data_IF_216834751611
#
_entry.id   IF_216834751611
#
_cell.length_a   1.000
_cell.length_b   1.000
_cell.length_c   1.000
_cell.angle_alpha   90.00
_cell.angle_beta   90.00
_cell.angle_gamma   90.00
#
_symmetry.space_group_name_H-M   'P 1'
#
loop_
_entity.id
_entity.type
_entity.pdbx_description
1 polymer ?
#
# COMPACT_ATOMS: atom_id res chain seq x y z
N UNK A 1 -2.96 -13.57 35.10
CA UNK A 1 -3.94 -12.72 34.90
C UNK A 1 -4.63 -12.11 35.54
N UNK A 2 -4.37 -10.94 35.19
CA UNK A 2 -4.79 -9.48 35.39
C UNK A 2 -5.98 -9.07 35.21
N UNK A 3 -6.70 -9.53 35.20
CA UNK A 3 -8.33 -8.91 34.86
C UNK A 3 -9.57 -9.52 36.00
N UNK A 4 -10.12 -9.32 36.34
CA UNK A 4 -11.56 -9.80 37.28
C UNK A 4 -12.60 -10.56 36.02
N UNK A 5 -13.27 -11.68 36.02
CA UNK A 5 -13.75 -12.53 35.57
C UNK A 5 -15.04 -11.61 34.82
N UNK A 6 -15.55 -10.48 35.66
CA UNK A 6 -16.67 -9.94 35.22
C UNK A 6 -16.79 -8.70 34.21
N UNK A 7 -15.19 -8.24 33.91
CA UNK A 7 -15.24 -7.65 32.36
C UNK A 7 -14.28 -8.02 31.89
N UNK A 8 -13.65 -9.43 31.41
CA UNK A 8 -13.23 -10.41 30.57
C UNK A 8 -14.01 -9.72 29.37
N UNK A 9 -15.26 -10.06 29.32
CA UNK A 9 -15.93 -10.06 28.04
C UNK A 9 -16.08 -8.73 27.43
N UNK A 10 -16.23 -7.47 28.41
CA UNK A 10 -15.76 -6.18 27.73
C UNK A 10 -14.68 -6.02 27.09
N UNK A 11 -13.27 -6.50 27.84
CA UNK A 11 -11.75 -6.59 27.62
C UNK A 11 -11.56 -7.30 26.18
N UNK A 12 -12.51 -7.77 25.97
CA UNK A 12 -11.96 -9.27 24.25
C UNK A 12 -12.63 -8.53 23.40
N UNK A 13 -13.86 -7.61 23.67
CA UNK A 13 -14.52 -6.52 22.66
C UNK A 13 -13.17 -5.42 22.38
N UNK A 14 -13.14 -4.77 22.86
CA UNK A 14 -11.99 -3.95 22.99
C UNK A 14 -11.11 -4.39 21.28
N UNK A 15 -9.80 -5.38 22.60
CA UNK A 15 -8.92 -5.90 21.89
C UNK A 15 -9.33 -6.30 20.53
N UNK A 16 -10.28 -6.61 20.02
CA UNK A 16 -10.57 -7.21 18.71
C UNK A 16 -10.98 -6.06 17.94
N UNK A 17 -12.10 -5.07 17.97
CA UNK A 17 -11.98 -3.91 17.66
C UNK A 17 -10.66 -2.99 17.34
N UNK A 18 -9.86 -2.81 18.20
CA UNK A 18 -8.66 -2.48 17.91
C UNK A 18 -7.68 -3.30 17.21
N UNK A 19 -7.87 -4.10 17.32
CA UNK A 19 -6.73 -5.25 15.74
C UNK A 19 -7.80 -5.07 14.82
N UNK A 20 -8.99 -4.80 14.35
CA UNK A 20 -9.63 -4.67 13.02
C UNK A 20 -9.60 -3.22 12.56
N UNK A 21 -9.68 -2.08 13.28
CA UNK A 21 -9.52 -0.62 13.27
C UNK A 21 -8.02 -1.01 12.45
N UNK A 22 -7.16 -1.27 13.14
CA UNK A 22 -5.70 -1.28 13.03
C UNK A 22 -5.06 -2.05 11.27
N UNK A 23 -5.44 -3.41 11.41
CA UNK A 23 -5.65 -3.77 10.29
C UNK A 23 -6.11 -2.94 8.84
N UNK A 24 -7.33 -2.23 9.09
CA UNK A 24 -7.92 -1.16 8.15
C UNK A 24 -7.17 -0.05 8.04
N UNK A 25 -6.92 0.63 9.02
CA UNK A 25 -5.63 1.47 9.11
C UNK A 25 -4.70 1.36 8.18
N UNK A 26 -4.04 0.05 8.76
CA UNK A 26 -2.64 -0.41 8.23
C UNK A 26 -2.82 -0.26 6.71
N UNK A 27 -4.13 -1.20 5.86
CA UNK A 27 -4.14 -1.18 4.46
C UNK A 27 -4.75 0.06 3.84
N UNK A 28 -5.48 0.73 4.66
CA UNK A 28 -5.91 2.32 3.94
C UNK A 28 -4.18 3.00 3.92
N UNK A 29 -3.34 3.11 4.63
CA UNK A 29 -2.49 4.14 4.18
C UNK A 29 -1.45 3.01 3.82
N UNK A 30 -0.75 1.77 3.66
CA UNK A 30 -0.18 1.25 2.39
C UNK A 30 -0.76 1.34 1.52
N UNK A 31 -1.93 1.47 0.86
CA UNK A 31 -2.89 2.00 -0.37
C UNK A 31 -2.51 2.82 -0.85
N UNK A 32 -2.84 3.71 -0.12
CA UNK A 32 -2.53 5.66 -0.34
C UNK A 32 -1.33 5.80 -0.85
N UNK A 33 0.12 5.16 -0.36
CA UNK A 33 1.55 5.01 -0.16
C UNK A 33 2.03 4.51 -1.44
N UNK A 34 1.46 3.73 -2.08
CA UNK A 34 0.93 2.78 -3.27
C UNK A 34 0.64 3.63 -4.18
N UNK A 35 -0.57 4.28 -4.04
CA UNK A 35 -0.49 5.38 -5.21
C UNK A 35 -0.21 6.46 -5.34
N UNK A 36 0.29 6.87 -4.48
CA UNK A 36 1.17 8.01 -4.11
C UNK A 36 2.78 7.68 -4.69
N UNK A 37 3.08 6.66 -5.09
CA UNK A 37 4.54 6.44 -5.57
C UNK A 37 4.49 6.04 -6.55
N UNK A 38 3.30 5.35 -7.22
CA UNK A 38 2.84 5.12 -8.70
C UNK A 38 2.87 6.47 -9.50
N UNK A 39 1.80 7.19 -8.87
CA UNK A 39 1.67 8.71 -9.41
C UNK A 39 2.59 9.18 -9.65
N UNK A 40 4.14 9.30 -8.48
CA UNK A 40 4.91 9.93 -8.65
C UNK A 40 6.25 9.37 -9.68
N UNK A 41 6.15 8.05 -9.41
CA UNK A 41 6.51 7.84 -10.55
C UNK A 41 6.72 7.71 -12.19
N UNK A 42 5.30 7.72 -12.24
CA UNK A 42 4.47 7.78 -13.45
C UNK A 42 4.83 9.60 -14.03
N UNK A 43 4.86 10.33 -13.01
CA UNK A 43 4.84 11.64 -13.07
C UNK A 43 6.95 11.87 -13.38
N UNK A 44 7.51 11.46 -12.48
CA UNK A 44 8.90 11.39 -12.84
C UNK A 44 9.54 10.67 -14.09
N UNK A 45 8.94 9.71 -14.86
CA UNK A 45 9.35 8.83 -16.15
C UNK A 45 8.58 8.85 -16.99
N UNK A 46 7.03 9.34 -17.13
CA UNK A 46 6.47 9.29 -17.84
C UNK A 46 5.63 7.96 -18.41
N UNK A 47 4.83 7.87 -18.82
CA UNK A 47 3.83 6.31 -19.67
C UNK A 47 4.96 6.15 -21.25
N UNK A 48 5.52 6.56 -21.32
CA UNK A 48 6.27 5.51 -22.49
C UNK A 48 5.74 6.75 -24.07
N UNK A 49 6.60 6.71 -25.02
CA UNK A 49 5.98 7.18 -26.29
C UNK A 49 4.45 7.08 -26.63
N UNK A 50 3.59 7.78 -26.70
CA UNK A 50 2.37 7.78 -27.04
C UNK A 50 1.55 7.75 -25.97
N UNK A 51 1.64 7.95 -24.75
CA UNK A 51 0.41 8.50 -23.42
C UNK A 51 0.52 9.66 -23.59
N UNK A 52 -0.92 9.94 -24.32
CA UNK A 52 -1.51 10.85 -23.71
C UNK A 52 -1.71 11.80 -22.03
N UNK A 53 -2.11 10.57 -21.48
CA UNK A 53 -2.89 10.92 -19.99
C UNK A 53 -1.82 10.22 -18.97
N UNK A 54 -0.69 10.74 -18.50
CA UNK A 54 0.36 9.64 -17.49
C UNK A 54 -0.63 9.95 -16.35
N UNK A 55 -1.89 10.61 -15.63
CA UNK A 55 -2.16 10.55 -14.50
C UNK A 55 -3.60 9.48 -14.71
N UNK A 56 -4.05 9.28 -15.92
CA UNK A 56 -5.19 8.23 -16.17
C UNK A 56 -4.38 6.83 -16.21
N UNK A 57 -3.24 6.80 -16.48
CA UNK A 57 -2.45 5.67 -16.64
C UNK A 57 -1.90 5.15 -14.89
N UNK A 58 -1.10 6.47 -14.18
CA UNK A 58 -1.04 5.88 -12.91
C UNK A 58 -2.47 5.83 -11.90
N UNK A 59 -3.54 6.19 -12.80
CA UNK A 59 -5.02 6.02 -11.62
C UNK A 59 -5.64 4.38 -11.84
N UNK A 60 -4.73 4.08 -12.99
CA UNK A 60 -5.53 2.64 -13.64
C UNK A 60 -4.49 1.73 -13.10
N UNK A 61 -3.05 2.28 -13.37
CA UNK A 61 -2.18 1.36 -12.50
C UNK A 61 -2.64 1.12 -10.70
N UNK A 62 -2.97 1.99 -10.32
CA UNK A 62 -2.97 1.98 -8.70
C UNK A 62 -4.53 1.09 -8.65
N UNK A 63 -5.42 1.44 -9.82
CA UNK A 63 -7.13 0.76 -9.41
C UNK A 63 -6.59 -1.33 -10.02
N UNK A 64 -5.38 -1.13 -10.80
CA UNK A 64 -5.40 -2.69 -10.78
C UNK A 64 -6.13 -2.99 -12.70
N UNK A 65 -6.16 -1.48 -13.64
CA UNK A 65 -6.95 -1.92 -14.71
C UNK A 65 -5.80 -1.30 -15.85
N UNK A 66 -4.51 -2.12 -15.99
CA UNK A 66 -3.39 -2.20 -16.85
C UNK A 66 -4.36 -2.31 -17.99
N UNK A 67 -5.32 -3.35 -18.36
CA UNK A 67 -6.00 -3.94 -20.07
C UNK A 67 -6.93 -2.09 -20.26
N UNK A 68 -7.06 -1.60 -19.22
CA UNK A 68 -7.77 -0.28 -19.90
C UNK A 68 -6.58 0.77 -20.28
N UNK A 69 -5.92 0.78 -19.29
CA UNK A 69 -4.33 2.35 -19.60
C UNK A 69 -3.61 1.48 -21.05
N UNK A 70 -3.44 0.08 -20.78
CA UNK A 70 -2.86 0.11 -22.57
C UNK A 70 -4.00 0.26 -23.79
N UNK A 71 -4.87 0.10 -23.80
CA UNK A 71 -5.93 -0.08 -24.52
C UNK A 71 -6.01 0.77 -25.99
N UNK A 72 -4.92 1.74 -26.07
CA UNK A 72 -4.50 2.76 -26.97
C UNK A 72 -3.39 2.33 -27.27
N UNK A 73 -2.73 1.71 -26.88
CA UNK A 73 -1.29 1.38 -27.42
C UNK A 73 -0.91 -0.04 -28.64
N UNK A 74 -0.03 0.43 -29.29
CA UNK A 74 -0.12 -0.39 -30.41
C UNK A 74 0.90 -0.73 -30.20
N UNK A 75 1.76 -2.11 -30.46
CA UNK A 75 3.28 -2.65 -31.09
C UNK A 75 4.04 -2.45 -29.90
N UNK A 76 5.40 -1.54 -29.77
CA UNK A 76 6.39 -1.61 -28.90
C UNK A 76 6.28 -0.97 -27.59
N UNK A 77 5.27 0.15 -27.97
CA UNK A 77 4.93 1.30 -27.24
C UNK A 77 4.13 0.74 -26.08
N UNK A 78 3.18 -0.61 -26.54
CA UNK A 78 2.68 -1.33 -25.32
C UNK A 78 3.21 -2.13 -24.42
N UNK A 79 4.62 -2.84 -24.95
CA UNK A 79 5.47 -3.91 -24.61
C UNK A 79 6.43 -2.88 -22.89
N UNK A 80 6.53 -1.55 -23.47
CA UNK A 80 7.36 -0.48 -22.65
C UNK A 80 6.38 -0.09 -21.32
N UNK A 81 5.23 0.29 -22.38
CA UNK A 81 4.29 0.85 -21.06
C UNK A 81 3.97 -0.29 -20.09
N UNK A 82 3.63 -1.38 -20.02
CA UNK A 82 3.81 -2.90 -19.21
C UNK A 82 4.68 -2.60 -18.44
N UNK A 83 5.89 -2.77 -18.94
CA UNK A 83 7.27 -2.73 -18.37
C UNK A 83 7.64 -1.80 -17.43
N UNK A 84 7.14 -0.84 -17.61
CA UNK A 84 7.12 0.75 -16.92
C UNK A 84 6.41 0.51 -15.74
N UNK A 85 4.97 0.06 -16.35
CA UNK A 85 4.29 -0.38 -15.02
C UNK A 85 4.48 -1.13 -13.97
N UNK A 86 4.65 -2.20 -14.32
CA UNK A 86 5.26 -3.24 -13.35
C UNK A 86 6.76 -2.56 -12.57
N UNK A 87 7.97 -1.66 -13.25
CA UNK A 87 8.53 -1.16 -12.40
C UNK A 87 8.22 -0.49 -11.35
N UNK A 88 7.17 0.80 -11.60
CA UNK A 88 6.70 1.64 -10.67
C UNK A 88 5.97 1.12 -9.98
N UNK A 89 5.11 -0.33 -10.17
CA UNK A 89 4.31 -0.94 -9.03
C UNK A 89 5.00 -1.63 -7.88
N UNK A 90 6.23 -2.61 -8.38
CA UNK A 90 6.95 -2.81 -7.54
C UNK A 90 7.66 -1.83 -6.77
N UNK A 91 8.15 -0.76 -7.13
CA UNK A 91 9.34 -0.06 -6.30
C UNK A 91 8.37 0.47 -5.36
N UNK A 92 6.97 0.85 -5.73
CA UNK A 92 5.82 1.49 -4.78
C UNK A 92 5.79 0.12 -3.40
N UNK A 93 5.59 -0.86 -4.26
CA UNK A 93 4.89 -1.67 -2.95
C UNK A 93 5.92 -1.92 -2.16
N UNK A 94 7.86 -2.05 -2.83
CA UNK A 94 8.89 -2.34 -1.99
C UNK A 94 8.92 -0.96 -0.76
N UNK A 95 8.60 0.43 -1.43
CA UNK A 95 8.56 0.90 -0.07
C UNK A 95 7.34 1.08 0.46
N UNK A 96 6.16 0.39 0.18
CA UNK A 96 4.99 0.41 1.19
C UNK A 96 5.37 -0.69 2.43
N UNK A 97 6.34 -1.82 1.95
CA UNK A 97 6.75 -2.51 2.54
C UNK A 97 7.81 -2.32 3.73
N UNK A 98 9.11 -1.16 3.38
CA UNK A 98 9.75 -1.00 3.70
C UNK A 98 8.43 0.29 5.12
N UNK A 99 7.41 0.70 4.72
CA UNK A 99 7.13 1.74 5.49
C UNK A 99 6.61 0.63 7.22
N UNK A 100 5.68 -0.52 5.90
CA UNK A 100 5.33 -1.56 7.20
C UNK A 100 6.65 -2.40 8.06
N UNK A 101 7.42 -2.41 7.13
CA UNK A 101 8.77 -2.43 8.46
C UNK A 101 8.81 -2.11 9.82
N UNK A 102 8.85 -0.19 9.47
CA UNK A 102 9.07 0.52 10.29
C UNK A 102 8.15 0.77 10.89
N UNK A 103 6.94 0.99 11.46
CA UNK A 103 5.67 0.37 11.96
C UNK A 103 5.62 -0.91 12.60
N UNK A 104 5.89 -2.64 12.53
CA UNK A 104 6.38 -3.18 12.80
C UNK A 104 7.66 -3.35 13.83
N UNK A 105 8.87 -2.66 13.11
CA UNK A 105 9.69 -2.21 14.58
C UNK A 105 9.07 -1.31 15.60
N UNK A 106 8.47 -0.42 15.81
CA UNK A 106 7.86 0.31 16.57
C UNK A 106 6.84 -0.81 17.31
N UNK A 107 5.89 -1.38 16.69
CA UNK A 107 5.59 -1.93 17.78
C UNK A 107 5.75 -2.98 18.44
N UNK A 108 7.03 -3.27 18.18
CA UNK A 108 7.79 -4.59 19.08
C UNK A 108 8.72 -3.99 19.95
N UNK A 109 8.90 -2.79 19.62
CA UNK A 109 9.62 -2.11 20.66
C UNK A 109 8.40 -1.61 21.57
N UNK A 110 7.30 -1.18 21.46
CA UNK A 110 6.18 -0.87 22.59
C UNK A 110 5.90 -1.83 23.00
N UNK A 111 6.03 -3.23 22.68
CA UNK A 111 5.99 -4.53 23.35
C UNK A 111 6.61 -4.40 24.35
N UNK A 112 7.77 -4.70 23.75
CA UNK A 112 9.12 -4.78 24.03
C UNK A 112 9.13 -4.19 25.72
N UNK A 113 9.03 -2.95 25.60
CA UNK A 113 8.97 -1.88 26.58
C UNK A 113 7.42 -2.26 27.65
N UNK A 114 6.35 -2.45 27.10
CA UNK A 114 5.43 -2.95 27.96
C UNK A 114 5.58 -4.10 28.71
N UNK A 115 6.30 -5.12 28.15
CA UNK A 115 6.69 -6.26 29.01
C UNK A 115 7.74 -6.55 30.24
N UNK A 116 8.83 -5.18 29.94
CA UNK A 116 9.78 -4.82 30.78
C UNK A 116 9.44 -4.17 31.95
N UNK A 117 8.36 -3.26 31.26
CA UNK A 117 7.63 -2.39 32.42
C UNK A 117 6.92 -2.86 33.75
#
# INVERSE_FOLDING_TARGET
>A
SVVPKERSGMASGISTTSRFSGILLGFAMLSGILATMVRKWVAAFGCGSGCHHPSDFADAIVAGDLPSAISGLEGSSREIAIQHAHHAFSYGFAVALLVASIFALGSSITVFTLMHS
#
